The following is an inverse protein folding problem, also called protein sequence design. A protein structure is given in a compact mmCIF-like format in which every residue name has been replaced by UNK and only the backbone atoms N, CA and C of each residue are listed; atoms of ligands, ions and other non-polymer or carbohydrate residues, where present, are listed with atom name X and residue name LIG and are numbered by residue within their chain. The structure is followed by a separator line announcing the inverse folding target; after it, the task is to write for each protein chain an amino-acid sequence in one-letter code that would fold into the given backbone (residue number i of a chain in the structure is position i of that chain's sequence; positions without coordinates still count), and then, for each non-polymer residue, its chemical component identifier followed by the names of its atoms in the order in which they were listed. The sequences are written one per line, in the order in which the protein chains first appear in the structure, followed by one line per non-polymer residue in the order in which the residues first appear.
data_IF_926996386981
#
_entry.id   IF_926996386981
#
_cell.length_a   1.000
_cell.length_b   1.000
_cell.length_c   1.000
_cell.angle_alpha   90.00
_cell.angle_beta   90.00
_cell.angle_gamma   90.00
#
_symmetry.space_group_name_H-M   'P 1'
#
loop_
_entity.id
_entity.type
_entity.pdbx_description
1 polymer ?
#
# COMPACT_ATOMS: atom_id res chain seq x y z
N UNK A 1 61.59 -5.48 -0.41
CA UNK A 1 62.55 -5.84 -0.86
C UNK A 1 62.10 -7.12 -1.69
N UNK A 2 62.23 -6.93 -2.94
CA UNK A 2 61.65 -7.73 -4.14
C UNK A 2 60.02 -8.67 -4.14
N UNK A 3 59.35 -8.25 -5.33
CA UNK A 3 59.58 -8.12 -6.94
C UNK A 3 59.85 -9.03 -7.31
N UNK A 4 58.93 -9.34 -8.23
CA UNK A 4 58.95 -10.27 -9.80
C UNK A 4 57.71 -10.82 -9.98
N UNK A 5 57.51 -10.45 -11.52
CA UNK A 5 56.37 -9.94 -12.46
C UNK A 5 55.85 -10.66 -13.53
N UNK A 6 54.54 -10.79 -13.86
CA UNK A 6 53.69 -11.07 -15.23
C UNK A 6 54.52 -11.95 -15.76
N UNK A 7 53.10 -13.40 -16.23
CA UNK A 7 53.04 -13.69 -17.53
C UNK A 7 51.25 -13.66 -17.97
N UNK A 8 51.39 -13.20 -18.96
CA UNK A 8 49.89 -13.56 -19.90
C UNK A 8 50.21 -14.56 -20.70
N UNK A 9 48.58 -15.08 -21.27
CA UNK A 9 48.23 -15.75 -22.00
C UNK A 9 48.40 -17.61 -22.59
N UNK A 10 47.30 -17.85 -23.23
CA UNK A 10 46.34 -17.49 -24.19
C UNK A 10 44.69 -18.32 -24.03
N UNK A 11 44.28 -17.81 -24.90
CA UNK A 11 42.80 -18.10 -25.15
C UNK A 11 42.27 -19.67 -26.10
N UNK A 12 41.50 -20.50 -25.86
CA UNK A 12 40.93 -21.02 -26.91
C UNK A 12 39.62 -20.58 -27.54
N UNK A 13 39.90 -20.04 -29.00
CA UNK A 13 39.13 -20.66 -30.55
C UNK A 13 38.01 -20.63 -29.96
N UNK A 14 37.38 -19.79 -30.93
CA UNK A 14 36.01 -19.60 -31.64
C UNK A 14 35.43 -21.17 -32.28
N UNK A 15 34.04 -21.73 -32.18
CA UNK A 15 33.74 -22.73 -32.91
C UNK A 15 33.01 -22.09 -33.70
N UNK A 16 32.66 -22.22 -35.06
CA UNK A 16 32.19 -21.97 -36.16
C UNK A 16 30.55 -22.66 -36.12
N UNK A 17 29.41 -22.22 -36.43
CA UNK A 17 27.87 -22.76 -36.45
C UNK A 17 27.73 -23.17 -38.01
N UNK A 18 27.30 -24.74 -37.69
CA UNK A 18 26.88 -25.86 -38.43
C UNK A 18 25.63 -24.87 -39.44
N UNK A 19 25.71 -25.30 -40.66
CA UNK A 19 24.38 -24.48 -41.64
C UNK A 19 23.72 -25.93 -41.20
N UNK A 20 22.58 -26.42 -41.02
CA UNK A 20 20.99 -27.11 -41.21
C UNK A 20 20.01 -26.56 -41.98
N UNK A 21 20.39 -27.22 -42.91
CA UNK A 21 19.23 -27.36 -44.63
C UNK A 21 17.88 -27.93 -44.20
N UNK A 22 16.94 -26.94 -44.33
CA UNK A 22 15.67 -27.36 -44.36
C UNK A 22 15.18 -27.23 -45.52
N UNK A 23 14.55 -28.14 -46.46
CA UNK A 23 13.97 -28.04 -47.58
C UNK A 23 12.67 -27.37 -47.45
N UNK A 24 12.73 -26.84 -48.73
CA UNK A 24 11.15 -26.46 -49.77
C UNK A 24 10.30 -26.95 -49.91
N UNK A 25 9.44 -26.96 -49.78
CA UNK A 25 8.05 -27.54 -50.16
C UNK A 25 6.69 -26.61 -50.59
N UNK A 26 7.17 -26.45 -51.86
CA UNK A 26 5.76 -25.77 -52.64
C UNK A 26 4.81 -26.31 -53.04
N UNK A 27 3.42 -26.34 -52.00
CA UNK A 27 2.68 -26.40 -53.27
C UNK A 27 1.22 -25.30 -52.98
N UNK A 28 1.05 -24.43 -53.84
CA UNK A 28 0.10 -23.84 -54.26
C UNK A 28 -1.32 -24.73 -54.86
N UNK A 29 -2.72 -23.94 -53.91
CA UNK A 29 -4.22 -23.81 -54.84
C UNK A 29 -5.36 -24.11 -54.27
N UNK A 30 -5.69 -22.72 -53.97
CA UNK A 30 -7.25 -22.58 -53.96
C UNK A 30 -8.40 -22.72 -53.33
N UNK A 31 -9.41 -21.86 -52.31
CA UNK A 31 -10.36 -21.96 -51.27
C UNK A 31 -11.75 -22.12 -52.56
N UNK A 32 -13.03 -22.66 -51.48
CA UNK A 32 -13.68 -21.25 -51.44
C UNK A 32 -14.77 -21.15 -49.91
N UNK A 33 -15.70 -20.30 -50.09
CA UNK A 33 -16.65 -19.73 -48.74
C UNK A 33 -16.17 -18.64 -48.12
N UNK A 34 -16.53 -17.50 -47.86
CA UNK A 34 -17.47 -16.32 -47.94
C UNK A 34 -19.03 -16.43 -47.21
N UNK A 35 -19.17 -15.70 -46.38
CA UNK A 35 -20.13 -15.15 -46.06
C UNK A 35 -19.83 -13.39 -45.56
N UNK A 36 -20.08 -11.82 -46.28
CA UNK A 36 -20.41 -10.64 -46.08
C UNK A 36 -21.18 -9.84 -45.71
N UNK A 37 -21.39 -8.58 -45.47
CA UNK A 37 -22.50 -8.30 -45.16
C UNK A 37 -23.65 -7.70 -45.33
N UNK A 38 -25.05 -7.08 -44.66
CA UNK A 38 -25.77 -6.32 -44.97
C UNK A 38 -25.42 -5.00 -44.16
N UNK A 39 -25.90 -4.15 -44.80
CA UNK A 39 -26.13 -2.60 -44.31
C UNK A 39 -27.21 -1.97 -44.38
N UNK A 40 -27.65 -1.27 -43.22
CA UNK A 40 -28.57 0.18 -43.33
C UNK A 40 -29.94 -0.05 -43.39
N UNK A 41 -31.09 0.85 -42.73
CA UNK A 41 -32.16 1.17 -43.30
C UNK A 41 -32.31 2.16 -42.21
N UNK A 42 -32.36 3.43 -42.53
CA UNK A 42 -33.32 4.44 -41.47
C UNK A 42 -34.84 4.48 -41.74
N UNK A 43 -35.59 4.72 -40.78
CA UNK A 43 -37.04 5.16 -41.18
C UNK A 43 -37.21 5.84 -39.66
N UNK A 44 -38.00 6.80 -39.79
CA UNK A 44 -38.51 7.61 -38.64
C UNK A 44 -40.06 7.34 -38.39
N UNK A 45 -40.49 7.24 -37.03
CA UNK A 45 -41.80 7.45 -37.01
C UNK A 45 -42.23 7.83 -35.25
N UNK A 46 -42.71 8.95 -35.16
CA UNK A 46 -43.05 10.06 -34.30
C UNK A 46 -44.16 8.98 -33.97
N UNK A 47 -44.77 8.86 -32.63
CA UNK A 47 -45.86 9.23 -31.86
C UNK A 47 -45.85 10.61 -30.60
N UNK A 48 -46.85 11.35 -31.21
CA UNK A 48 -47.12 11.72 -29.78
C UNK A 48 -48.32 11.20 -29.28
N UNK A 49 -48.87 10.95 -27.73
CA UNK A 49 -49.72 11.34 -26.80
C UNK A 49 -49.50 11.63 -25.94
N UNK A 50 -49.70 12.50 -25.23
CA UNK A 50 -50.28 12.22 -23.40
C UNK A 50 -50.56 11.92 -22.36
N UNK A 51 -49.88 13.17 -21.21
CA UNK A 51 -50.92 13.03 -20.42
C UNK A 51 -50.31 11.88 -18.97
N UNK A 52 -49.75 12.15 -17.54
CA UNK A 52 -50.44 12.46 -16.73
C UNK A 52 -48.85 12.64 -15.46
N UNK A 53 -49.04 13.72 -14.72
CA UNK A 53 -49.00 14.46 -13.54
C UNK A 53 -48.11 13.65 -12.49
N UNK A 54 -47.21 13.56 -11.98
CA UNK A 54 -46.77 13.90 -10.37
C UNK A 54 -45.43 14.93 -10.32
N UNK A 55 -45.42 15.56 -9.55
CA UNK A 55 -44.79 17.05 -8.83
C UNK A 55 -43.97 16.42 -7.87
N UNK A 56 -42.60 16.59 -7.51
CA UNK A 56 -42.22 16.65 -6.48
C UNK A 56 -41.69 18.29 -6.06
N UNK A 57 -42.08 18.81 -4.96
CA UNK A 57 -41.21 20.26 -4.67
C UNK A 57 -39.54 20.19 -4.42
N UNK A 58 -39.42 21.39 -5.13
CA UNK A 58 -37.85 22.11 -4.93
C UNK A 58 -38.09 23.18 -3.86
N UNK A 59 -37.73 23.14 -2.34
CA UNK A 59 -37.98 24.66 -1.56
C UNK A 59 -36.55 24.95 -1.81
N UNK A 60 -36.85 26.57 -2.16
CA UNK A 60 -36.29 27.47 -2.45
C UNK A 60 -36.27 28.19 -0.54
N UNK A 61 -35.33 29.20 -0.64
CA UNK A 61 -35.22 29.88 0.36
C UNK A 61 -35.43 31.39 0.01
N UNK A 62 -35.97 32.17 0.15
CA UNK A 62 -36.04 33.36 -0.22
C UNK A 62 -36.79 34.73 1.02
N UNK A 63 -35.74 35.59 1.30
CA UNK A 63 -35.72 36.55 2.05
C UNK A 63 -37.18 37.40 1.75
N UNK A 64 -38.22 37.83 3.40
CA UNK A 64 -38.38 39.13 3.46
C UNK A 64 -39.29 39.59 4.38
N UNK A 65 -39.20 40.71 5.44
CA UNK A 65 -40.41 41.32 5.84
C UNK A 65 -41.55 41.51 6.15
N UNK A 66 -41.98 41.78 7.64
CA UNK A 66 -42.59 42.49 8.75
C UNK A 66 -43.93 42.56 8.85
N UNK A 67 -44.35 42.74 9.68
CA UNK A 67 -44.22 43.81 10.64
C UNK A 67 -45.06 43.72 12.69
N UNK A 68 -44.44 44.47 13.76
CA UNK A 68 -45.10 44.88 14.85
C UNK A 68 -45.53 44.95 15.49
N UNK A 69 -45.65 44.30 16.92
CA UNK A 69 -46.22 45.01 18.03
C UNK A 69 -45.57 45.01 19.21
N UNK A 70 -45.75 45.85 20.38
CA UNK A 70 -45.02 46.44 21.76
C UNK A 70 -45.19 45.93 22.46
N UNK A 71 -44.87 46.37 23.42
CA UNK A 71 -44.50 46.60 24.82
C UNK A 71 -43.06 46.12 25.91
N UNK A 72 -42.18 46.53 26.42
CA UNK A 72 -42.51 48.14 27.18
C UNK A 72 -41.24 47.98 28.22
N UNK A 73 -40.31 49.03 27.92
CA UNK A 73 -39.34 49.20 29.15
C UNK A 73 -38.45 48.64 29.97
N UNK A 74 -37.25 49.70 30.89
CA UNK A 74 -36.33 50.76 30.52
C UNK A 74 -34.97 50.72 30.22
N UNK A 75 -34.07 51.67 30.08
CA UNK A 75 -32.96 51.68 29.76
C UNK A 75 -31.87 52.88 31.14
N UNK A 76 -31.48 52.47 31.51
CA UNK A 76 -30.06 53.02 32.20
C UNK A 76 -29.09 54.00 31.18
N UNK A 77 -28.90 54.77 31.62
CA UNK A 77 -28.04 55.95 31.13
C UNK A 77 -26.08 55.62 31.51
N UNK A 78 -25.38 56.21 30.02
CA UNK A 78 -23.97 56.38 30.44
C UNK A 78 -23.52 57.51 31.07
N UNK A 79 -22.70 57.50 31.47
CA UNK A 79 -21.62 58.72 31.92
C UNK A 79 -20.61 59.61 31.34
N UNK A 80 -19.97 60.79 31.16
CA UNK A 80 -19.55 61.68 29.85
C UNK A 80 -18.10 61.80 30.09
N UNK A 81 -17.71 61.66 29.47
CA UNK A 81 -16.52 62.42 28.74
C UNK A 81 -16.08 63.73 29.07
N UNK A 82 -14.56 63.87 29.76
CA UNK A 82 -14.14 65.21 30.29
C UNK A 82 -12.64 64.96 30.51
N UNK A 83 -11.66 65.78 29.45
CA UNK A 83 -10.13 65.61 29.44
C UNK A 83 -10.09 66.81 30.53
N UNK A 84 -8.37 66.68 31.22
CA UNK A 84 -7.25 67.66 31.29
C UNK A 84 -6.09 66.76 32.01
N UNK A 85 -5.37 67.30 31.16
CA UNK A 85 -3.99 66.52 31.66
C UNK A 85 -3.21 67.09 32.77
N UNK A 86 -2.31 66.19 33.74
CA UNK A 86 -0.72 66.57 33.83
C UNK A 86 -0.29 65.39 34.64
N UNK A 87 0.92 64.64 33.68
CA UNK A 87 2.22 64.64 34.54
C UNK A 87 2.73 63.46 35.38
N UNK A 88 3.33 62.54 35.43
CA UNK A 88 4.40 61.74 36.09
C UNK A 88 4.39 61.23 37.43
N UNK A 89 4.11 59.76 37.29
CA UNK A 89 5.31 58.98 38.32
C UNK A 89 5.34 57.74 37.12
N UNK A 90 6.69 56.98 37.31
CA UNK A 90 7.02 56.12 36.87
C UNK A 90 6.39 54.84 37.84
N UNK A 91 6.07 53.66 36.91
CA UNK A 91 6.34 52.62 37.72
C UNK A 91 6.00 51.47 36.13
N UNK A 92 7.47 51.05 35.55
CA UNK A 92 7.77 49.64 34.77
C UNK A 92 7.64 49.03 35.20
N UNK A 93 6.40 47.93 35.25
CA UNK A 93 6.54 46.55 36.01
C UNK A 93 6.35 46.12 34.47
N UNK A 94 7.87 45.32 34.34
CA UNK A 94 7.92 44.43 33.50
C UNK A 94 7.47 42.69 34.34
N UNK A 95 5.96 42.69 33.41
CA UNK A 95 6.00 41.49 33.15
C UNK A 95 6.81 40.90 32.06
N UNK A 96 7.75 39.77 32.77
CA UNK A 96 8.46 39.44 32.49
C UNK A 96 7.47 37.57 32.07
N UNK A 97 7.65 38.00 30.55
CA UNK A 97 6.73 36.42 29.69
C UNK A 97 7.72 35.75 30.66
N UNK A 98 7.27 34.58 31.34
CA UNK A 98 7.97 33.43 31.60
C UNK A 98 8.94 32.68 30.39
N UNK A 99 10.04 33.08 29.65
CA UNK A 99 10.73 32.48 28.82
C UNK A 99 10.16 30.80 28.65
N UNK A 100 10.13 29.83 29.81
CA UNK A 100 10.21 29.06 30.63
C UNK A 100 9.22 28.28 29.62
N UNK A 101 8.05 29.22 28.86
CA UNK A 101 6.85 28.20 28.29
C UNK A 101 7.01 28.23 26.62
N UNK A 102 8.39 28.68 26.28
CA UNK A 102 9.01 27.91 25.00
C UNK A 102 9.80 27.00 24.56
N UNK A 103 10.66 27.08 25.48
CA UNK A 103 11.51 25.72 25.76
C UNK A 103 10.72 24.37 25.89
N UNK A 104 10.01 24.15 26.66
CA UNK A 104 9.07 23.23 27.23
C UNK A 104 8.63 22.66 26.04
N UNK A 105 7.74 23.23 25.26
CA UNK A 105 6.82 23.21 23.72
C UNK A 105 8.15 23.03 23.06
N UNK A 106 8.84 23.36 23.06
CA UNK A 106 9.94 22.92 21.37
C UNK A 106 10.81 21.17 21.94
N UNK A 107 11.06 21.30 23.65
CA UNK A 107 11.68 20.17 23.99
C UNK A 107 10.28 18.92 23.35
N UNK A 108 9.40 19.32 24.01
CA UNK A 108 8.33 18.29 23.74
C UNK A 108 7.96 17.69 22.27
N UNK A 109 7.98 18.79 21.07
CA UNK A 109 7.95 18.73 20.05
C UNK A 109 9.38 17.94 19.03
N UNK A 110 10.19 18.26 19.57
CA UNK A 110 11.75 17.46 19.26
C UNK A 110 11.47 16.39 19.37
N UNK A 111 11.16 16.01 21.15
CA UNK A 111 10.71 14.36 21.52
C UNK A 111 10.00 13.65 20.13
N UNK A 112 8.51 14.05 20.19
CA UNK A 112 7.67 13.56 19.40
C UNK A 112 8.23 13.18 17.78
N UNK A 113 8.75 14.20 17.18
CA UNK A 113 9.73 14.13 15.99
C UNK A 113 11.05 12.82 15.92
N UNK A 114 11.46 13.04 16.94
CA UNK A 114 12.52 12.00 17.29
C UNK A 114 11.93 10.51 17.52
N UNK A 115 10.93 10.15 18.13
CA UNK A 115 10.20 9.06 18.22
C UNK A 115 9.33 8.60 17.07
N UNK A 116 8.58 9.72 16.59
CA UNK A 116 8.04 8.89 14.96
C UNK A 116 9.58 8.74 13.76
N UNK A 117 10.70 9.66 13.93
CA UNK A 117 11.60 9.17 13.18
C UNK A 117 12.22 7.87 13.44
N UNK A 118 12.11 7.10 14.55
CA UNK A 118 12.63 5.96 15.57
C UNK A 118 11.91 4.83 15.24
N UNK A 119 9.99 5.05 15.22
CA UNK A 119 8.99 4.64 14.18
C UNK A 119 9.46 3.83 13.05
N UNK A 120 9.91 5.47 12.13
CA UNK A 120 9.70 5.09 10.71
C UNK A 120 11.43 4.31 10.65
N UNK A 121 12.37 4.48 11.12
CA UNK A 121 13.61 3.45 11.24
C UNK A 121 13.48 2.09 11.67
N UNK A 122 12.63 1.57 12.66
CA UNK A 122 11.94 0.45 13.41
C UNK A 122 11.06 -0.03 11.18
N UNK A 123 10.26 0.68 11.45
CA UNK A 123 9.47 0.16 9.99
C UNK A 123 9.87 0.07 8.91
N UNK A 124 11.01 0.34 8.62
CA UNK A 124 11.74 -0.05 7.46
C UNK A 124 13.04 -1.00 7.52
N UNK A 125 13.36 -0.96 8.98
CA UNK A 125 14.36 -1.99 9.62
C UNK A 125 13.90 -3.12 9.58
N UNK A 126 12.38 -3.47 9.82
CA UNK A 126 11.61 -5.06 10.45
C UNK A 126 11.58 -5.47 8.81
N UNK A 127 10.89 -4.65 7.78
CA UNK A 127 10.55 -4.45 6.58
C UNK A 127 11.58 -5.53 5.87
N UNK A 128 12.72 -4.87 6.10
CA UNK A 128 14.17 -4.90 5.40
C UNK A 128 14.33 -6.58 5.66
N UNK A 129 14.76 -7.07 7.08
CA UNK A 129 14.68 -8.40 8.08
C UNK A 129 14.09 -9.28 7.63
N UNK A 130 12.36 -9.25 7.11
CA UNK A 130 11.49 -9.81 7.03
C UNK A 130 11.56 -10.32 5.29
N UNK A 131 12.02 -9.25 4.83
CA UNK A 131 12.20 -9.77 3.09
C UNK A 131 13.04 -10.58 2.75
N UNK A 132 14.63 -10.43 3.24
CA UNK A 132 15.38 -11.08 3.37
C UNK A 132 15.62 -12.37 4.22
N UNK A 133 14.97 -12.55 5.36
CA UNK A 133 15.16 -13.99 5.97
C UNK A 133 13.82 -14.93 5.19
N UNK A 134 12.62 -13.96 4.90
CA UNK A 134 11.49 -14.77 4.36
C UNK A 134 11.97 -15.36 2.88
N UNK A 135 13.03 -14.30 2.14
CA UNK A 135 13.05 -14.73 0.77
C UNK A 135 14.53 -15.96 1.36
N UNK A 136 15.18 -15.88 2.26
CA UNK A 136 16.01 -16.79 2.44
C UNK A 136 15.56 -18.45 2.51
N UNK A 137 14.00 -18.91 3.67
CA UNK A 137 13.69 -19.39 3.68
C UNK A 137 12.77 -19.94 2.37
N UNK A 138 12.01 -18.91 1.49
CA UNK A 138 11.46 -19.28 0.40
C UNK A 138 12.33 -19.80 -1.22
N UNK A 139 13.65 -19.90 -0.98
CA UNK A 139 14.82 -20.45 -1.51
C UNK A 139 15.06 -21.81 -1.42
N UNK A 140 14.88 -22.35 -0.24
CA UNK A 140 14.80 -23.63 -0.06
C UNK A 140 13.89 -24.40 0.74
N UNK A 141 12.97 -23.51 1.29
CA UNK A 141 11.44 -24.68 1.49
C UNK A 141 10.26 -23.82 0.35
N UNK A 142 9.93 -24.30 -0.81
CA UNK A 142 9.65 -23.43 -1.90
C UNK A 142 8.10 -23.87 -1.91
N UNK A 143 7.67 -23.49 -0.87
CA UNK A 143 5.96 -23.97 0.05
C UNK A 143 5.45 -22.47 0.32
N UNK A 144 4.93 -21.00 -0.29
CA UNK A 144 4.70 -20.10 -0.10
C UNK A 144 3.76 -19.96 0.91
N UNK A 145 2.40 -20.84 0.63
CA UNK A 145 1.18 -20.78 1.33
C UNK A 145 1.91 -21.39 2.29
N UNK A 146 2.60 -21.89 3.02
CA UNK A 146 3.00 -22.91 4.00
C UNK A 146 3.52 -21.55 5.14
N UNK A 147 4.73 -20.80 4.31
CA UNK A 147 5.70 -19.78 5.18
C UNK A 147 4.25 -18.69 5.27
N UNK A 148 3.89 -18.08 4.44
CA UNK A 148 2.73 -17.28 4.94
C UNK A 148 2.12 -17.48 6.15
N UNK A 149 1.26 -18.93 6.36
CA UNK A 149 0.47 -19.59 7.09
C UNK A 149 1.01 -19.40 8.35
N UNK A 150 2.60 -19.63 8.32
CA UNK A 150 3.90 -19.92 9.82
C UNK A 150 3.67 -18.18 10.10
N UNK A 151 3.68 -16.89 9.17
CA UNK A 151 3.79 -15.65 9.13
C UNK A 151 3.07 -15.03 10.35
N UNK A 152 1.54 -15.34 10.19
CA UNK A 152 -0.06 -15.38 10.74
C UNK A 152 0.13 -16.29 11.94
N UNK A 153 0.32 -17.56 12.06
CA UNK A 153 0.65 -18.19 13.52
C UNK A 153 1.26 -17.67 14.45
N UNK A 154 2.29 -17.08 13.93
CA UNK A 154 3.14 -16.14 14.42
C UNK A 154 2.52 -15.00 15.04
N UNK A 155 2.40 -14.26 14.45
CA UNK A 155 1.56 -13.24 14.44
C UNK A 155 0.66 -13.28 15.49
N UNK A 156 -0.68 -13.79 15.18
CA UNK A 156 -1.70 -14.96 16.11
C UNK A 156 -1.22 -15.06 17.56
N UNK A 157 0.07 -15.93 17.73
CA UNK A 157 0.68 -16.43 19.68
C UNK A 157 0.99 -15.07 19.59
N UNK A 158 1.72 -13.74 18.73
CA UNK A 158 1.98 -12.33 19.43
C UNK A 158 0.51 -11.95 20.20
N UNK A 159 -0.07 -11.72 19.33
CA UNK A 159 -1.63 -11.19 19.24
C UNK A 159 -2.13 -11.67 20.42
N UNK A 160 -2.42 -12.78 20.79
CA UNK A 160 -2.59 -13.76 22.06
C UNK A 160 -1.71 -13.07 22.87
N UNK A 161 -0.36 -13.23 23.38
CA UNK A 161 0.33 -12.96 24.34
C UNK A 161 0.14 -11.61 24.87
N UNK A 162 0.11 -10.91 23.68
CA UNK A 162 -0.30 -9.35 24.22
C UNK A 162 -1.63 -9.13 25.06
N UNK A 163 -2.75 -9.56 24.49
CA UNK A 163 -3.66 -9.74 25.40
C UNK A 163 -3.90 -10.70 26.52
N UNK A 164 -3.09 -11.67 26.81
CA UNK A 164 -3.10 -12.20 27.79
C UNK A 164 -2.54 -11.33 28.91
N UNK A 165 -1.25 -10.75 28.69
CA UNK A 165 -0.27 -10.20 29.29
C UNK A 165 -1.01 -8.77 29.87
N UNK A 166 -2.39 -8.52 29.25
CA UNK A 166 -2.81 -7.10 28.79
C UNK A 166 -2.02 -5.69 28.67
N UNK A 167 -1.35 -5.98 27.83
CA UNK A 167 -0.44 -5.19 26.85
C UNK A 167 -0.90 -4.23 26.21
N UNK A 168 -1.97 -4.66 25.73
CA UNK A 168 -3.28 -4.22 25.21
C UNK A 168 -4.68 -4.77 25.42
N UNK A 169 -5.74 -3.39 25.39
CA UNK A 169 -7.22 -4.09 25.85
C UNK A 169 -7.32 -4.62 24.75
N UNK A 170 -7.78 -6.16 25.02
CA UNK A 170 -8.67 -7.31 24.69
C UNK A 170 -10.13 -6.51 24.15
N UNK A 171 -10.11 -7.01 23.01
CA UNK A 171 -11.05 -5.84 21.96
C UNK A 171 -12.67 -7.23 22.64
N UNK A 172 -13.38 -6.22 22.80
CA UNK A 172 -15.22 -6.57 23.36
C UNK A 172 -15.53 -6.94 21.62
N UNK A 173 -15.72 -7.52 20.28
CA UNK A 173 -16.16 -7.78 19.20
C UNK A 173 -17.32 -8.43 19.09
N UNK A 174 -18.40 -8.14 18.12
CA UNK A 174 -19.75 -8.84 18.17
C UNK A 174 -19.57 -9.96 17.02
N UNK A 175 -20.52 -10.77 16.94
CA UNK A 175 -20.46 -11.16 15.38
C UNK A 175 -20.31 -10.88 14.21
N UNK A 176 -21.24 -9.21 14.32
CA UNK A 176 -21.69 -8.12 13.31
C UNK A 176 -20.21 -7.84 12.57
N UNK A 177 -19.64 -7.67 13.62
CA UNK A 177 -18.55 -6.81 13.60
C UNK A 177 -17.33 -7.83 12.98
N UNK A 178 -17.35 -9.22 13.61
CA UNK A 178 -16.20 -10.06 12.74
C UNK A 178 -16.74 -10.68 11.26
N UNK A 179 -17.74 -10.14 10.86
CA UNK A 179 -18.46 -10.80 9.98
C UNK A 179 -18.11 -8.99 8.67
N UNK A 180 -17.99 -7.92 9.51
CA UNK A 180 -17.73 -6.57 8.77
C UNK A 180 -16.02 -6.59 8.06
N UNK A 181 -15.64 -7.31 9.31
CA UNK A 181 -14.29 -7.43 9.23
C UNK A 181 -13.38 -8.52 8.15
N UNK A 182 -14.15 -9.59 8.02
CA UNK A 182 -14.15 -10.80 7.15
C UNK A 182 -13.76 -10.24 5.86
N UNK A 183 -14.31 -9.39 5.37
CA UNK A 183 -13.85 -8.92 3.43
C UNK A 183 -12.77 -8.61 3.64
N UNK A 184 -12.06 -8.21 4.43
CA UNK A 184 -10.70 -6.95 4.90
C UNK A 184 -9.86 -8.14 4.87
N UNK A 185 -10.41 -9.26 6.00
CA UNK A 185 -9.20 -10.35 6.07
C UNK A 185 -8.97 -11.05 5.14
N UNK A 186 -10.02 -11.52 4.51
CA UNK A 186 -9.71 -12.08 3.52
C UNK A 186 -8.67 -11.26 2.11
N UNK A 187 -9.03 -10.49 1.67
CA UNK A 187 -8.22 -9.89 0.79
C UNK A 187 -6.90 -9.15 1.18
N UNK A 188 -6.49 -9.10 2.17
CA UNK A 188 -5.40 -9.28 3.25
C UNK A 188 -4.62 -10.61 3.38
N UNK A 189 -4.70 -11.84 3.50
CA UNK A 189 -4.41 -12.85 3.84
C UNK A 189 -4.55 -12.94 2.26
N UNK A 190 -4.87 -13.41 0.88
CA UNK A 190 -4.67 -12.89 -0.55
C UNK A 190 -3.96 -12.27 -0.65
N UNK A 191 -3.55 -10.69 -0.58
CA UNK A 191 -2.26 -10.24 -0.52
C UNK A 191 -1.09 -10.69 -0.08
N UNK A 192 -0.80 -10.67 1.35
CA UNK A 192 0.20 -11.21 1.52
C UNK A 192 0.90 -12.70 0.79
N UNK A 193 -0.05 -13.82 1.00
CA UNK A 193 0.10 -14.72 0.38
C UNK A 193 0.67 -14.85 -1.13
N UNK A 194 0.40 -13.80 -1.87
CA UNK A 194 0.59 -13.31 -3.48
C UNK A 194 1.72 -12.89 -3.34
N UNK A 195 2.01 -11.95 -2.25
CA UNK A 195 3.75 -11.23 -1.99
C UNK A 195 4.61 -12.28 -2.39
N UNK A 196 4.31 -13.52 -0.84
CA UNK A 196 5.30 -14.74 -0.73
C UNK A 196 5.48 -15.44 -1.79
N UNK A 197 4.27 -15.61 -2.72
CA UNK A 197 4.12 -16.21 -3.99
C UNK A 197 5.24 -15.87 -5.03
N UNK A 198 5.19 -14.99 -5.04
CA UNK A 198 6.13 -13.75 -5.84
C UNK A 198 7.69 -13.59 -5.39
N UNK A 199 7.56 -13.27 -3.83
CA UNK A 199 9.14 -13.47 -3.47
C UNK A 199 9.48 -15.19 -3.20
N UNK A 200 9.06 -16.17 -4.16
CA UNK A 200 9.26 -17.40 -4.00
C UNK A 200 9.82 -17.44 -5.09
N UNK A 201 9.53 -17.05 -6.60
CA UNK A 201 9.39 -17.01 -7.87
C UNK A 201 10.32 -16.15 -8.54
N UNK A 202 10.71 -14.86 -8.15
CA UNK A 202 11.61 -13.77 -8.63
C UNK A 202 12.31 -13.04 -7.54
N UNK A 203 13.32 -12.00 -7.54
CA UNK A 203 14.16 -11.24 -7.20
C UNK A 203 13.32 -10.70 -5.91
N UNK A 204 13.74 -10.31 -4.42
CA UNK A 204 13.24 -9.16 -3.61
C UNK A 204 12.93 -8.16 -4.31
N UNK A 205 14.02 -7.57 -4.89
CA UNK A 205 13.74 -5.81 -5.92
C UNK A 205 12.88 -5.98 -6.25
N UNK A 206 12.79 -7.24 -7.94
CA UNK A 206 11.98 -7.16 -8.97
C UNK A 206 10.11 -7.13 -8.35
N UNK A 207 9.68 -8.20 -7.31
CA UNK A 207 8.78 -8.14 -6.27
C UNK A 207 8.25 -7.02 -6.20
N UNK A 208 9.18 -5.85 -5.22
CA UNK A 208 8.76 -4.56 -4.86
C UNK A 208 8.59 -3.78 -6.09
N UNK A 209 9.40 -3.60 -7.14
CA UNK A 209 9.77 -3.06 -8.11
C UNK A 209 7.75 -2.89 -8.80
N UNK A 210 7.52 -4.26 -9.24
CA UNK A 210 6.05 -4.53 -9.70
C UNK A 210 4.96 -4.02 -8.62
N UNK A 211 5.23 -3.66 -7.07
CA UNK A 211 4.11 -3.67 -6.30
C UNK A 211 4.66 -2.14 -6.53
N UNK A 212 5.08 -1.18 -7.11
CA UNK A 212 5.29 0.00 -7.32
C UNK A 212 3.90 0.17 -8.13
N UNK A 213 2.81 -0.78 -8.77
CA UNK A 213 2.13 -0.48 -9.58
C UNK A 213 1.02 -0.26 -8.95
N UNK A 214 0.81 -0.14 -7.03
CA UNK A 214 -0.48 0.04 -6.21
C UNK A 214 -1.11 1.36 -7.03
N UNK A 215 -0.53 2.37 -7.00
CA UNK A 215 -1.19 3.24 -7.25
C UNK A 215 -2.27 3.11 -8.66
N UNK A 216 -1.88 2.54 -9.61
CA UNK A 216 -2.76 1.91 -10.66
C UNK A 216 -3.64 1.28 -10.18
N UNK A 217 -3.34 0.16 -9.82
CA UNK A 217 -4.73 -0.07 -8.94
C UNK A 217 -5.81 0.29 -8.07
N UNK A 218 -5.00 1.15 -7.28
CA UNK A 218 -5.83 2.59 -6.58
C UNK A 218 -6.63 3.17 -7.21
N UNK A 219 -6.96 3.50 -8.36
CA UNK A 219 -7.21 4.40 -9.53
C UNK A 219 -8.51 4.05 -9.98
N UNK A 220 -8.00 2.64 -10.70
CA UNK A 220 -8.72 2.33 -10.77
C UNK A 220 -10.10 0.99 -10.25
N UNK A 221 -9.60 0.94 -8.86
CA UNK A 221 -10.62 0.13 -8.13
C UNK A 221 -11.49 1.76 -7.37
N UNK A 222 -11.13 2.94 -6.89
CA UNK A 222 -11.72 3.91 -7.00
C UNK A 222 -12.55 4.50 -7.38
N UNK A 223 -12.77 4.87 -8.96
CA UNK A 223 -12.98 4.81 -9.91
C UNK A 223 -14.26 4.27 -10.09
N UNK A 224 -14.20 2.54 -10.15
CA UNK A 224 -15.31 1.51 -10.21
C UNK A 224 -16.13 1.24 -9.09
N UNK A 225 -15.73 1.50 -7.76
CA UNK A 225 -16.40 1.43 -6.86
C UNK A 225 -16.71 2.51 -5.85
N UNK A 226 -15.91 3.57 -5.98
CA UNK A 226 -16.27 4.97 -4.96
C UNK A 226 -16.89 6.25 -6.15
N UNK A 227 -16.76 6.10 -7.52
CA UNK A 227 -17.44 7.12 -8.44
C UNK A 227 -15.94 7.77 -8.49
N UNK A 228 -15.09 7.95 -7.94
CA UNK A 228 -13.88 8.70 -7.89
C UNK A 228 -13.57 8.74 -9.22
N UNK A 229 -13.54 9.62 -9.87
CA UNK A 229 -12.60 9.70 -11.42
C UNK A 229 -11.60 10.30 -11.03
N UNK A 230 -10.65 10.17 -11.71
CA UNK A 230 -9.05 10.60 -11.34
C UNK A 230 -8.99 11.38 -12.64
N UNK A 231 -8.13 12.48 -12.30
CA UNK A 231 -8.12 13.61 -12.92
C UNK A 231 -6.78 13.55 -13.84
N UNK A 232 -6.78 14.12 -14.75
CA UNK A 232 -5.66 14.07 -15.86
C UNK A 232 -4.42 13.88 -15.87
N UNK A 233 -4.05 14.98 -14.44
CA UNK A 233 -3.23 14.84 -13.63
C UNK A 233 -2.70 13.70 -13.00
N UNK A 234 -3.61 12.84 -12.29
CA UNK A 234 -3.51 11.70 -11.69
C UNK A 234 -3.14 10.42 -13.26
N UNK A 235 -4.03 10.38 -13.95
CA UNK A 235 -3.32 9.31 -14.80
C UNK A 235 -2.36 9.82 -15.69
N UNK A 236 -2.04 11.38 -16.01
CA UNK A 236 -1.00 11.08 -16.24
C UNK A 236 0.30 10.50 -15.46
N UNK A 237 -0.08 10.82 -14.40
CA UNK A 237 1.23 10.35 -12.94
C UNK A 237 1.29 8.93 -13.12
N UNK A 238 0.36 8.29 -13.52
CA UNK A 238 0.33 6.43 -13.65
C UNK A 238 1.35 6.08 -15.17
N UNK A 239 1.54 7.10 -15.96
CA UNK A 239 2.51 6.63 -17.09
C UNK A 239 3.81 6.27 -16.71
N UNK A 240 4.76 7.20 -15.96
CA UNK A 240 5.62 6.60 -15.75
C UNK A 240 5.98 5.39 -14.76
N UNK A 241 5.30 4.96 -14.25
CA UNK A 241 4.40 4.00 -13.05
C UNK A 241 4.57 2.67 -13.86
N UNK A 242 3.72 2.93 -14.56
CA UNK A 242 3.24 1.37 -15.70
C UNK A 242 4.43 1.64 -16.78
N UNK A 243 5.37 2.54 -17.37
CA UNK A 243 6.19 2.61 -18.11
C UNK A 243 7.90 2.04 -17.42
N UNK A 244 8.00 2.36 -16.23
CA UNK A 244 8.82 1.82 -15.54
C UNK A 244 8.98 0.56 -15.32
N UNK A 245 7.38 0.21 -14.77
CA UNK A 245 7.63 -1.25 -14.16
C UNK A 245 7.51 -2.42 -15.62
N UNK A 246 7.13 -1.51 -16.38
CA UNK A 246 7.22 -2.42 -18.20
C UNK A 246 8.87 -2.59 -18.43
N UNK A 247 9.76 -1.31 -17.95
CA UNK A 247 11.20 -1.43 -18.51
C UNK A 247 11.88 -2.59 -17.37
N UNK A 248 11.57 -2.15 -16.18
CA UNK A 248 12.29 -3.35 -15.24
C UNK A 248 11.78 -4.59 -15.74
N UNK A 249 10.66 -5.11 -16.11
CA UNK A 249 10.45 -6.76 -16.25
C UNK A 249 10.85 -6.95 -17.52
N UNK A 250 10.90 -6.00 -18.77
CA UNK A 250 11.70 -6.99 -19.80
C UNK A 250 13.10 -6.97 -19.50
N UNK A 251 13.61 -6.15 -18.78
CA UNK A 251 15.28 -6.42 -18.18
C UNK A 251 15.60 -7.08 -16.96
N UNK A 252 14.95 -7.63 -15.97
CA UNK A 252 14.81 -8.33 -15.14
C UNK A 252 15.85 -9.87 -15.29
N UNK A 253 16.80 -10.09 -14.91
CA UNK A 253 17.27 -11.41 -14.87
C UNK A 253 16.71 -12.52 -14.26
N UNK A 254 15.20 -12.41 -13.09
CA UNK A 254 15.16 -12.97 -12.38
C UNK A 254 13.29 -13.57 -13.10
N UNK A 255 12.74 -12.81 -14.06
CA UNK A 255 11.41 -12.50 -14.43
C UNK A 255 10.92 -14.07 -14.37
N UNK A 256 9.95 -14.14 -13.74
CA UNK A 256 8.85 -15.47 -14.27
C UNK A 256 7.27 -14.91 -14.36
N UNK A 257 7.06 -15.31 -14.86
CA UNK A 257 5.25 -15.16 -15.39
C UNK A 257 4.18 -15.26 -14.06
N UNK A 258 4.47 -16.82 -13.20
CA UNK A 258 3.81 -16.86 -12.03
C UNK A 258 4.22 -15.91 -11.23
N UNK A 259 5.72 -15.41 -10.90
CA UNK A 259 6.25 -14.04 -9.79
C UNK A 259 5.58 -12.91 -9.99
N UNK A 260 5.94 -12.53 -11.44
CA UNK A 260 4.77 -11.39 -12.21
C UNK A 260 3.53 -10.85 -11.42
N UNK A 261 2.79 -12.06 -12.06
CA UNK A 261 1.31 -12.38 -11.84
C UNK A 261 0.35 -12.04 -10.63
N UNK A 262 1.64 -13.03 -9.59
CA UNK A 262 1.56 -12.84 -7.78
C UNK A 262 1.47 -11.63 -7.81
N UNK A 263 2.67 -10.79 -7.86
CA UNK A 263 3.12 -9.27 -7.52
C UNK A 263 1.94 -8.25 -8.12
N UNK A 264 1.43 -8.94 -8.91
CA UNK A 264 0.09 -8.24 -9.60
C UNK A 264 -0.83 -8.49 -8.70
N UNK A 265 -1.20 -9.32 -8.83
CA UNK A 265 -2.39 -9.73 -7.83
C UNK A 265 -2.28 -9.45 -6.83
N UNK A 266 -1.21 -9.44 -5.63
CA UNK A 266 -0.64 -8.53 -4.31
C UNK A 266 -1.01 -7.15 -4.03
N UNK A 267 -1.24 -6.63 -5.79
CA UNK A 267 -1.58 -5.05 -5.72
C UNK A 267 -2.57 -4.67 -5.88
N UNK A 268 -3.82 -5.40 -6.91
CA UNK A 268 -4.85 -5.63 -6.95
C UNK A 268 -5.86 -5.71 -5.57
N UNK A 269 -5.27 -6.44 -4.79
CA UNK A 269 -5.74 -7.39 -3.31
C UNK A 269 -5.55 -6.69 -2.21
N UNK A 270 -4.27 -6.19 -2.30
CA UNK A 270 -4.03 -4.86 -1.17
C UNK A 270 -4.79 -3.43 -1.22
N UNK A 271 -5.35 -3.35 -2.77
CA UNK A 271 -5.92 -2.28 -3.04
C UNK A 271 -7.45 -1.88 -2.64
N UNK A 272 -7.90 -3.59 -3.13
CA UNK A 272 -9.32 -3.90 -2.78
C UNK A 272 -9.08 -3.33 -1.38
N UNK A 273 -8.83 -3.84 -0.10
CA UNK A 273 -8.81 -3.83 1.04
C UNK A 273 -8.71 -2.17 1.47
N UNK A 274 -7.80 -1.68 0.89
CA UNK A 274 -7.97 -0.18 1.02
C UNK A 274 -9.29 0.51 0.62
N UNK A 275 -10.41 0.26 -0.55
CA UNK A 275 -11.08 0.40 -0.88
C UNK A 275 -12.07 0.12 0.00
N UNK A 276 -12.41 -1.20 0.35
CA UNK A 276 -13.11 -1.93 0.96
C UNK A 276 -13.02 -1.33 2.75
N UNK A 277 -11.85 -0.81 3.36
CA UNK A 277 -12.16 -0.26 4.53
C UNK A 277 -12.26 0.88 4.54
N UNK A 278 -12.51 1.69 3.34
CA UNK A 278 -13.03 3.14 3.59
C UNK A 278 -14.81 2.97 3.27
N UNK A 279 -15.47 1.75 3.02
CA UNK A 279 -16.79 1.95 2.43
C UNK A 279 -17.11 1.12 3.91
N UNK A 280 -16.38 0.52 4.27
CA UNK A 280 -16.83 -0.21 5.67
C UNK A 280 -17.25 1.04 6.66
N UNK A 281 -15.44 1.59 6.82
CA UNK A 281 -15.12 2.61 8.03
C UNK A 281 -16.28 4.25 7.75
N UNK A 282 -17.24 4.13 6.61
CA UNK A 282 -18.15 5.19 6.02
C UNK A 282 -19.21 4.41 6.69
N UNK A 283 -19.78 3.70 6.96
CA UNK A 283 -21.15 2.70 6.96
C UNK A 283 -21.04 2.54 8.79
N UNK A 284 -19.93 2.61 9.58
CA UNK A 284 -20.18 2.29 10.64
C UNK A 284 -19.39 3.09 11.48
N UNK A 285 -20.40 4.09 12.42
CA UNK A 285 -19.42 5.14 13.73
C UNK A 285 -18.69 4.62 14.72
N UNK A 286 -18.78 3.27 14.98
CA UNK A 286 -17.74 2.75 15.93
C UNK A 286 -16.40 2.70 15.41
N UNK A 287 -15.47 3.48 15.21
CA UNK A 287 -14.46 3.32 14.74
C UNK A 287 -13.66 2.62 15.98
N UNK A 288 -12.94 1.29 15.45
CA UNK A 288 -12.16 0.53 15.91
C UNK A 288 -10.89 0.97 16.08
N UNK A 289 -9.88 0.79 16.99
CA UNK A 289 -8.64 0.82 16.71
C UNK A 289 -7.67 0.38 15.95
N UNK A 290 -6.87 0.98 14.92
CA UNK A 290 -6.60 0.21 13.86
C UNK A 290 -5.70 -1.02 14.61
N UNK A 291 -4.68 -0.80 15.52
CA UNK A 291 -4.15 -1.90 16.39
C UNK A 291 -4.69 -3.15 16.46
N UNK A 292 -6.13 -2.66 17.09
CA UNK A 292 -7.53 -3.89 17.29
C UNK A 292 -7.42 -4.17 15.75
N UNK A 293 -8.34 -3.60 15.22
CA UNK A 293 -8.22 -4.29 13.63
C UNK A 293 -7.23 -4.98 13.02
N UNK A 294 -6.23 -4.64 12.89
CA UNK A 294 -4.63 -5.59 12.62
C UNK A 294 -4.43 -6.95 13.22
N UNK A 295 -4.83 -7.06 14.82
CA UNK A 295 -5.08 -8.28 15.65
C UNK A 295 -5.91 -9.06 14.93
N UNK A 296 -7.38 -8.46 14.97
CA UNK A 296 -8.26 -9.47 14.63
C UNK A 296 -7.93 -9.71 13.14
N UNK A 297 -7.59 -9.18 12.15
CA UNK A 297 -7.35 -9.71 10.72
C UNK A 297 -6.29 -10.06 10.75
N UNK A 298 -5.05 -10.79 11.64
CA UNK A 298 -4.37 -11.30 11.84
C UNK A 298 -4.32 -12.60 12.10
N UNK A 299 -5.28 -12.73 13.07
CA UNK A 299 -5.98 -14.14 13.64
C UNK A 299 -6.88 -15.03 12.54
N UNK A 300 -7.52 -13.76 11.80
CA UNK A 300 -8.78 -14.15 10.65
C UNK A 300 -7.64 -14.97 9.60
N UNK A 301 -6.92 -14.22 9.00
CA UNK A 301 -5.76 -14.59 8.11
C UNK A 301 -5.31 -15.89 8.40
N UNK A 302 -4.97 -16.25 9.97
CA UNK A 302 -4.59 -18.02 9.84
C UNK A 302 -5.80 -19.08 9.97
N UNK A 303 -6.48 -18.31 10.49
CA UNK A 303 -8.00 -19.66 10.17
C UNK A 303 -8.29 -19.74 8.95
N UNK A 304 -8.31 -18.41 7.94
CA UNK A 304 -8.39 -19.03 6.86
C UNK A 304 -7.29 -19.50 5.65
N UNK A 305 -6.35 -19.11 6.03
CA UNK A 305 -5.12 -19.65 5.43
C UNK A 305 -4.54 -20.72 5.59
N UNK A 306 -4.57 -21.29 7.11
CA UNK A 306 -4.71 -22.66 7.32
C UNK A 306 -5.15 -23.82 6.36
N UNK A 307 -6.50 -24.16 6.70
CA UNK A 307 -7.07 -25.27 5.82
C UNK A 307 -6.35 -25.22 4.29
N UNK A 308 -6.28 -23.97 3.74
CA UNK A 308 -5.57 -23.94 2.13
C UNK A 308 -4.04 -24.54 2.36
N UNK A 309 -3.25 -24.11 3.40
CA UNK A 309 -1.95 -24.58 3.18
C UNK A 309 -2.04 -26.22 3.60
N UNK A 310 -3.04 -27.13 4.28
CA UNK A 310 -2.97 -28.20 4.75
C UNK A 310 -3.00 -28.72 3.13
N UNK A 311 -4.81 -28.36 2.54
CA UNK A 311 -5.19 -29.05 1.40
C UNK A 311 -4.15 -28.77 -0.06
N UNK A 312 -3.23 -27.73 0.20
CA UNK A 312 -2.62 -27.24 -1.27
C UNK A 312 -1.40 -27.95 -1.08
N UNK A 313 -0.41 -27.36 0.08
CA UNK A 313 0.81 -28.00 0.12
C UNK A 313 1.04 -29.05 1.19
N UNK A 314 0.09 -29.33 2.15
CA UNK A 314 0.39 -30.34 2.77
C UNK A 314 0.57 -29.66 4.44
N UNK A 315 1.44 -31.03 5.08
CA UNK A 315 1.99 -30.75 6.29
C UNK A 315 3.60 -31.43 5.91
N UNK A 316 4.27 -30.05 5.33
CA UNK A 316 5.70 -30.07 4.88
C UNK A 316 6.58 -29.90 5.91
N UNK A 317 6.03 -28.57 7.21
CA UNK A 317 6.57 -27.82 7.71
C UNK A 317 7.01 -28.73 9.07
N UNK A 318 7.48 -29.64 8.94
CA UNK A 318 7.96 -30.75 10.04
C UNK A 318 9.43 -31.10 9.85
N UNK A 319 10.06 -31.75 11.13
CA UNK A 319 11.45 -31.79 11.13
C UNK A 319 11.47 -33.17 10.51
N UNK A 320 10.94 -34.20 10.25
CA UNK A 320 11.04 -35.43 9.50
C UNK A 320 10.87 -34.64 8.31
N UNK A 321 10.10 -34.30 7.40
CA UNK A 321 10.05 -33.80 5.92
C UNK A 321 11.06 -33.21 5.77
N UNK A 322 11.83 -31.86 6.53
CA UNK A 322 13.20 -31.08 6.40
C UNK A 322 14.46 -31.67 6.40
N UNK A 323 14.77 -32.71 7.37
CA UNK A 323 15.43 -33.46 7.33
C UNK A 323 15.26 -34.84 5.91
N UNK A 324 14.37 -35.16 5.72
CA UNK A 324 14.15 -36.07 4.29
C UNK A 324 14.71 -34.91 3.28
N UNK A 325 14.37 -34.36 3.25
CA UNK A 325 14.31 -33.09 1.90
C UNK A 325 16.23 -32.65 1.95
N UNK A 326 16.93 -32.89 3.00
CA UNK A 326 18.39 -32.76 3.47
C UNK A 326 18.57 -31.07 3.92
N UNK A 327 17.65 -30.83 4.49
CA UNK A 327 17.52 -29.09 4.71
C UNK A 327 17.66 -29.00 6.10
N UNK A 328 18.42 -28.40 6.95
CA UNK A 328 18.83 -28.02 7.66
C UNK A 328 17.64 -27.32 8.66
N UNK A 329 17.14 -28.47 9.44
CA UNK A 329 15.22 -27.86 10.17
C UNK A 329 15.63 -26.65 11.01
N UNK A 330 17.41 -26.88 11.67
CA UNK A 330 17.05 -26.07 12.45
C UNK A 330 17.09 -24.38 12.15
N UNK A 331 17.78 -24.13 10.96
CA UNK A 331 18.02 -22.92 9.94
C UNK A 331 16.75 -22.39 9.62
N UNK A 332 16.20 -23.41 9.01
CA UNK A 332 15.15 -23.47 8.37
C UNK A 332 14.01 -22.74 9.72
N UNK A 333 13.91 -23.20 10.13
CA UNK A 333 12.38 -22.38 11.52
C UNK A 333 13.31 -21.19 12.21
N UNK A 334 14.72 -21.51 12.44
CA UNK A 334 15.33 -19.80 13.22
C UNK A 334 14.75 -18.76 11.75
N UNK A 335 15.57 -19.05 10.88
CA UNK A 335 14.88 -17.85 9.79
C UNK A 335 13.14 -17.30 9.57
N UNK A 336 13.06 -18.35 9.37
CA UNK A 336 11.29 -18.74 9.50
C UNK A 336 10.08 -17.85 10.70
N UNK A 337 10.79 -17.52 11.65
CA UNK A 337 10.60 -17.24 13.11
C UNK A 337 11.07 -15.71 12.82
N UNK A 338 12.51 -15.46 12.79
CA UNK A 338 12.45 -14.30 12.72
C UNK A 338 11.83 -13.52 11.38
N UNK A 339 11.92 -14.24 9.89
CA UNK A 339 10.77 -13.48 9.26
C UNK A 339 9.59 -12.96 9.55
N UNK A 340 8.83 -14.36 10.40
CA UNK A 340 7.45 -14.03 10.72
C UNK A 340 7.38 -13.04 12.23
N UNK A 341 8.65 -12.81 12.74
CA UNK A 341 8.50 -11.72 14.40
C UNK A 341 8.77 -10.43 13.52
N UNK A 342 9.73 -10.17 12.18
CA UNK A 342 9.47 -9.02 11.73
C UNK A 342 8.62 -8.59 10.77
N UNK A 343 7.74 -9.72 10.15
CA UNK A 343 6.75 -9.30 9.80
C UNK A 343 5.40 -9.16 10.44
N UNK A 344 5.11 -9.58 11.46
CA UNK A 344 4.31 -8.88 12.33
C UNK A 344 4.71 -7.28 13.11
N UNK A 345 6.07 -7.14 13.52
CA UNK A 345 6.23 -5.85 13.92
C UNK A 345 6.49 -4.63 12.76
N UNK A 346 6.96 -5.27 11.53
CA UNK A 346 7.08 -3.99 10.63
C UNK A 346 5.53 -3.84 10.33
N UNK A 347 4.49 -4.65 10.38
CA UNK A 347 3.20 -4.42 9.85
C UNK A 347 2.37 -3.41 11.12
N UNK A 348 2.47 -3.84 12.55
CA UNK A 348 2.05 -3.40 13.54
C UNK A 348 2.80 -1.72 13.62
N UNK A 349 3.95 -1.64 13.52
CA UNK A 349 4.50 -0.52 13.20
C UNK A 349 3.92 0.66 12.41
N UNK A 350 3.91 0.42 11.14
CA UNK A 350 3.37 0.89 10.23
C UNK A 350 1.57 1.72 10.67
N UNK A 351 1.03 0.90 11.38
CA UNK A 351 -0.58 0.87 11.92
C UNK A 351 -0.48 2.21 12.73
N UNK A 352 0.79 1.59 13.77
CA UNK A 352 1.12 3.08 15.13
C UNK A 352 1.37 4.44 14.16
N UNK A 353 2.42 4.22 12.95
CA UNK A 353 2.75 5.66 12.18
C UNK A 353 1.41 6.16 11.70
N UNK A 354 0.49 5.20 11.49
CA UNK A 354 -0.84 5.94 10.59
C UNK A 354 -1.49 6.71 11.45
N UNK A 355 -1.68 5.80 12.75
CA UNK A 355 -2.27 7.05 13.83
C UNK A 355 -2.16 8.04 14.10
N UNK A 356 -0.65 7.91 13.30
CA UNK A 356 0.18 9.73 14.15
C UNK A 356 0.40 10.41 12.99
N UNK A 357 0.37 10.47 11.66
CA UNK A 357 1.04 10.90 10.46
C UNK A 357 0.07 11.11 9.77
N UNK A 358 -0.31 11.99 8.48
CA UNK A 358 -1.61 11.85 7.98
C UNK A 358 -1.40 11.06 6.63
N UNK A 359 -2.52 10.47 6.32
CA UNK A 359 -2.59 9.35 5.31
C UNK A 359 -1.20 9.49 4.18
N UNK A 360 -1.25 10.72 4.04
CA UNK A 360 -0.58 10.84 2.75
C UNK A 360 1.45 11.03 3.01
N UNK A 361 1.36 11.47 4.31
CA UNK A 361 2.76 11.15 4.82
C UNK A 361 3.11 9.51 4.74
N UNK A 362 2.09 8.90 5.42
CA UNK A 362 2.27 7.04 5.58
C UNK A 362 2.48 6.83 4.10
N UNK A 363 1.54 7.42 3.12
CA UNK A 363 2.04 6.75 2.17
C UNK A 363 3.51 6.99 0.86
N UNK A 364 3.71 8.58 1.48
CA UNK A 364 5.66 9.03 1.27
C UNK A 364 6.35 7.73 1.56
N UNK A 365 6.44 7.64 2.78
CA UNK A 365 7.02 6.81 3.80
C UNK A 365 6.93 5.14 3.07
N UNK A 366 5.38 4.68 3.04
CA UNK A 366 5.57 3.39 1.78
C UNK A 366 6.41 3.55 0.88
N UNK A 367 6.21 4.48 0.23
CA UNK A 367 7.24 4.98 -1.37
C UNK A 367 8.86 4.42 -0.84
N UNK A 368 9.24 5.20 0.32
CA UNK A 368 10.50 5.28 0.97
C UNK A 368 10.87 3.32 1.80
N UNK A 369 10.06 3.41 2.12
CA UNK A 369 10.05 1.86 2.47
C UNK A 369 10.81 0.78 1.20
N UNK A 370 9.86 1.05 0.11
CA UNK A 370 9.90 0.21 -0.87
C UNK A 370 11.25 0.43 -1.67
N UNK A 371 11.82 1.29 -1.86
CA UNK A 371 13.00 1.70 -2.18
C UNK A 371 14.34 1.26 -1.12
N UNK A 372 13.90 1.53 0.00
CA UNK A 372 15.13 0.91 1.09
C UNK A 372 15.29 -0.70 0.91
N UNK A 373 14.12 -1.27 0.82
CA UNK A 373 13.74 -2.63 0.78
C UNK A 373 14.44 -3.47 -0.60
N UNK A 374 14.47 -2.32 -1.89
CA UNK A 374 14.78 -3.13 -3.05
C UNK A 374 16.15 -2.80 -2.92
N UNK A 375 16.92 -1.96 -2.84
CA UNK A 375 18.31 -1.25 -2.71
C UNK A 375 19.14 -2.41 -1.78
N UNK A 376 18.30 -2.89 -0.20
CA UNK A 376 18.85 -4.06 0.93
C UNK A 376 18.71 -5.02 0.03
N UNK A 377 17.80 -5.52 -0.55
CA UNK A 377 17.85 -6.93 -0.76
C UNK A 377 19.12 -7.20 -1.82
N UNK A 378 18.99 -6.20 -3.24
CA UNK A 378 20.02 -6.17 -4.14
C UNK A 378 21.28 -6.21 -3.52
N UNK A 379 21.78 -4.96 -2.50
CA UNK A 379 22.96 -5.36 -1.69
C UNK A 379 23.32 -6.60 -0.88
N UNK A 380 22.34 -7.12 -0.19
CA UNK A 380 22.23 -8.45 0.74
C UNK A 380 22.12 -9.70 -0.45
N UNK A 381 21.71 -9.89 -1.38
CA UNK A 381 21.83 -11.08 -2.35
C UNK A 381 22.44 -10.75 -3.53
N UNK A 382 23.40 -10.01 -4.03
CA UNK A 382 24.19 -9.52 -4.97
C UNK A 382 23.34 -9.54 -5.87
N UNK A 383 22.09 -9.39 -6.08
CA UNK A 383 21.42 -9.96 -7.68
C UNK A 383 21.75 -8.92 -8.48
N UNK A 384 22.38 -9.40 -9.57
CA UNK A 384 22.91 -8.94 -10.99
C UNK A 384 21.59 -8.02 -11.39
N UNK A 385 21.76 -6.81 -11.42
CA UNK A 385 20.60 -5.66 -12.00
C UNK A 385 21.17 -4.63 -12.85
N UNK A 386 20.53 -5.27 -14.02
CA UNK A 386 20.87 -4.37 -15.18
C UNK A 386 20.50 -3.16 -15.08
N UNK A 387 21.53 -2.16 -15.66
CA UNK A 387 21.28 -0.30 -15.80
C UNK A 387 19.88 0.10 -16.20
N UNK A 388 19.37 -0.29 -17.35
CA UNK A 388 18.00 -0.60 -17.66
C UNK A 388 16.78 -0.43 -17.02
N UNK A 389 17.27 -1.86 -15.73
CA UNK A 389 16.30 -2.29 -14.80
C UNK A 389 16.33 -1.38 -13.87
N UNK A 390 17.96 -0.78 -13.58
CA UNK A 390 17.57 0.39 -12.16
C UNK A 390 17.10 1.79 -12.72
N UNK A 391 17.28 2.13 -14.11
CA UNK A 391 16.21 2.93 -15.21
C UNK A 391 15.18 2.71 -14.54
N UNK A 392 14.07 1.87 -15.05
CA UNK A 392 12.85 1.48 -14.89
C UNK A 392 12.23 1.40 -13.46
N UNK A 393 13.17 0.97 -12.84
CA UNK A 393 13.10 0.81 -11.42
C UNK A 393 12.86 2.40 -10.75
N UNK A 394 13.76 2.80 -10.77
CA UNK A 394 13.89 4.71 -10.51
C UNK A 394 12.49 5.19 -11.44
N UNK A 395 12.24 5.46 -12.50
CA UNK A 395 10.99 5.64 -12.72
C UNK A 395 10.31 5.39 -12.50
N UNK A 396 9.85 4.38 -12.28
CA UNK A 396 8.43 3.59 -11.54
C UNK A 396 8.24 4.49 -9.78
N UNK A 397 9.34 4.27 -9.68
CA UNK A 397 9.30 5.14 -7.91
C UNK A 397 8.91 6.71 -7.96
N UNK A 398 9.49 7.14 -8.90
CA UNK A 398 9.65 8.43 -9.20
C UNK A 398 8.02 8.37 -10.03
N UNK A 399 7.77 7.92 -10.25
CA UNK A 399 6.10 8.27 -10.84
C UNK A 399 5.16 7.91 -9.48
N UNK A 400 5.22 6.98 -8.31
CA UNK A 400 4.88 6.90 -7.11
C UNK A 400 4.86 7.86 -6.82
N UNK A 401 6.10 8.36 -6.18
CA UNK A 401 6.08 10.00 -5.68
C UNK A 401 5.43 11.14 -6.59
N UNK A 402 5.41 11.00 -7.97
CA UNK A 402 4.90 12.19 -8.33
C UNK A 402 3.05 11.85 -8.49
N UNK A 403 2.48 10.99 -7.92
CA UNK A 403 0.85 10.41 -8.18
C UNK A 403 0.83 10.31 -6.57
N UNK A 404 1.93 10.54 -5.70
CA UNK A 404 1.14 10.80 -4.01
C UNK A 404 1.36 12.79 -4.18
N UNK A 405 1.94 13.47 -5.03
CA UNK A 405 1.49 14.95 -4.53
C UNK A 405 0.51 14.88 -5.55
N UNK A 406 0.53 14.75 -6.90
CA UNK A 406 -0.63 15.21 -7.78
C UNK A 406 -2.23 14.74 -6.96
N UNK A 407 -2.15 13.38 -6.14
CA UNK A 407 -3.17 13.44 -5.24
C UNK A 407 -3.85 14.35 -4.25
N UNK A 408 -2.83 14.71 -3.68
CA UNK A 408 -3.15 16.33 -2.77
C UNK A 408 -3.32 17.28 -3.35
N UNK A 409 -3.31 17.29 -4.69
CA UNK A 409 -3.97 19.05 -5.74
C UNK A 409 -5.49 18.45 -5.76
N UNK A 410 -6.27 19.14 -4.67
CA UNK A 410 -7.55 19.10 -4.37
C UNK A 410 -8.13 19.65 -6.02
N UNK A 411 -9.14 19.37 -6.44
CA UNK A 411 -9.25 20.00 -8.29
C UNK A 411 -10.41 21.47 -6.94
N UNK A 412 -10.10 22.39 -7.48
CA UNK A 412 -11.16 23.71 -6.61
C UNK A 412 -12.75 23.08 -6.95
N UNK A 413 -13.50 23.42 -6.28
CA UNK A 413 -14.81 23.20 -6.94
C UNK A 413 -14.99 23.78 -7.31
N UNK A 414 -16.09 23.68 -8.97
CA UNK A 414 -16.18 24.64 -10.03
C UNK A 414 -17.18 25.18 -9.40
N UNK A 415 -17.16 26.31 -8.95
CA UNK A 415 -18.48 27.28 -8.53
C UNK A 415 -19.41 27.43 -9.80
N UNK A 416 -20.46 26.31 -9.39
CA UNK A 416 -21.68 26.58 -10.26
C UNK A 416 -22.31 27.91 -10.36
#
# INVERSE_FOLDING_TARGET
MQSTAFTFSPSPSLLKPRRLISSSSTTTYSPPHRFDPIRAFSSSKRYDLDSNNVVFPRRSWSLSSAPNSSLSRPWNPLPPLVSESKTERFEVRATAVPESAGEGKEKSSLVKTLELGLLFGLWYLFNIYFNIYNKQVLKVFPNPVTVTAVQFAVGTVLVIFMWTFNLYKRPKISGAQLAMILPLAVVHTLGNLFTNMSLGKVAVSFTHTIKAMEPFFSVVLSAMFLGEMPTLWVVGSLLPIVGGVALASVTEASFNWAGFWSAMASNLTNQSRNVLSKKVMVKNEESMDNITLFSIITIMSLVLLAPVTIFMEGVKFTPAYLQSAGLNAKQVYTRSLIAALCFHAYQQVSYMILQRVSPVTHSVGNCVKRVVVIVSSVLFFKTPVSPINSLGTGVALAGVFLYSRVKRIKPKPKTA
#
